data_IF_341833496644
#
_entry.id   IF_341833496644
#
_cell.length_a   1.000
_cell.length_b   1.000
_cell.length_c   1.000
_cell.angle_alpha   90.00
_cell.angle_beta   90.00
_cell.angle_gamma   90.00
#
_symmetry.space_group_name_H-M   'P 1'
#
loop_
_entity.id
_entity.type
_entity.pdbx_description
1 polymer ?
#
# COMPACT_ATOMS: atom_id res chain seq x y z
N UNK A 1 -1.67 20.47 -2.99
CA UNK A 1 -0.69 18.73 -2.56
C UNK A 1 -1.16 17.59 -3.72
N UNK A 2 -0.44 16.36 -3.61
CA UNK A 2 -0.41 15.67 -4.50
C UNK A 2 -1.76 14.45 -3.42
N UNK A 3 -2.93 14.22 -4.42
CA UNK A 3 -3.77 13.05 -3.54
C UNK A 3 -3.78 11.50 -4.54
N UNK A 4 -2.38 11.46 -4.51
CA UNK A 4 -2.10 10.23 -4.78
C UNK A 4 -2.01 8.94 -3.93
N UNK A 5 -2.70 7.71 -4.06
CA UNK A 5 -2.15 6.39 -3.74
C UNK A 5 -1.43 5.46 -4.22
N UNK A 6 -0.39 4.67 -4.56
CA UNK A 6 -0.48 3.66 -5.13
C UNK A 6 0.03 2.23 -4.44
N UNK A 7 -0.68 1.47 -5.03
CA UNK A 7 -0.99 0.27 -4.66
C UNK A 7 0.41 -1.06 -5.42
N UNK A 8 0.85 -1.66 -4.91
CA UNK A 8 1.65 -2.61 -5.35
C UNK A 8 1.95 -3.74 -4.63
N UNK A 9 2.12 -4.73 -5.13
CA UNK A 9 2.57 -6.01 -3.56
C UNK A 9 4.08 -6.56 -3.77
N UNK A 10 4.80 -5.00 -3.23
CA UNK A 10 6.30 -4.65 -3.55
C UNK A 10 6.96 -3.81 -3.05
N UNK A 11 8.13 -3.54 -3.02
CA UNK A 11 8.87 -2.31 -2.00
C UNK A 11 7.97 -1.25 -2.50
N UNK A 12 7.59 -0.75 -1.38
CA UNK A 12 7.02 0.80 -1.16
C UNK A 12 8.05 1.88 -1.66
N UNK A 13 9.11 1.94 -1.06
CA UNK A 13 9.96 2.72 -1.57
C UNK A 13 9.52 3.62 -3.04
N UNK A 14 10.04 2.75 -4.07
CA UNK A 14 9.83 3.13 -5.10
C UNK A 14 8.81 4.30 -5.78
N UNK A 15 7.90 4.10 -4.92
CA UNK A 15 6.77 4.80 -5.75
C UNK A 15 6.95 6.34 -4.92
N UNK A 16 7.68 6.81 -3.54
CA UNK A 16 7.43 7.62 -2.67
C UNK A 16 7.73 8.90 -3.78
N UNK A 17 8.16 8.68 -5.39
CA UNK A 17 8.57 10.18 -6.12
C UNK A 17 7.16 10.15 -7.04
N UNK A 18 6.26 9.11 -6.86
CA UNK A 18 5.32 9.33 -7.78
C UNK A 18 3.91 9.96 -7.24
N UNK A 19 4.12 9.57 -6.40
CA UNK A 19 2.62 9.84 -4.79
C UNK A 19 3.20 11.30 -4.45
N UNK A 20 4.24 11.96 -3.94
CA UNK A 20 4.71 12.67 -3.52
C UNK A 20 4.72 13.18 -2.18
N UNK A 21 4.57 13.81 -1.39
CA UNK A 21 4.87 13.92 0.13
C UNK A 21 3.73 13.93 1.01
N UNK A 22 2.31 14.16 0.02
CA UNK A 22 1.27 13.80 0.61
C UNK A 22 0.35 12.80 0.39
N UNK A 23 1.09 11.75 -0.34
CA UNK A 23 0.42 10.97 -0.67
C UNK A 23 0.83 9.11 0.12
N UNK A 24 0.29 8.45 -0.44
CA UNK A 24 0.24 6.94 0.50
C UNK A 24 0.43 6.24 -0.40
N UNK A 25 1.11 4.91 -0.21
CA UNK A 25 1.57 3.76 -0.44
C UNK A 25 1.01 2.85 0.01
N UNK A 26 -0.06 1.81 -0.52
CA UNK A 26 -0.01 0.30 -0.05
C UNK A 26 0.59 -0.89 -0.87
N UNK A 27 2.04 -1.26 0.15
CA UNK A 27 2.99 -1.68 -0.82
C UNK A 27 3.69 -2.31 0.60
N UNK A 28 5.12 -3.52 0.21
CA UNK A 28 5.42 -3.85 1.04
C UNK A 28 6.98 -3.35 1.78
N UNK A 29 6.83 -3.56 3.24
CA UNK A 29 8.16 -2.70 3.49
C UNK A 29 8.87 -4.09 4.30
N UNK A 30 8.88 -5.16 4.63
CA UNK A 30 9.20 -6.44 4.68
C UNK A 30 9.29 -7.65 3.89
N UNK A 31 9.89 -8.36 3.99
CA UNK A 31 9.90 -10.10 3.74
C UNK A 31 8.58 -10.32 3.88
N UNK A 32 8.15 -11.37 2.83
CA UNK A 32 7.36 -12.47 3.13
C UNK A 32 7.11 -13.41 3.30
N UNK A 33 6.16 -13.84 4.21
CA UNK A 33 5.49 -15.09 4.93
C UNK A 33 5.32 -16.54 3.87
N UNK A 34 5.51 -17.69 5.03
CA UNK A 34 5.13 -19.14 4.07
C UNK A 34 3.70 -18.85 4.70
N UNK A 35 2.83 -19.01 3.60
CA UNK A 35 1.43 -19.19 3.63
C UNK A 35 0.30 -18.97 2.51
N UNK A 36 -0.84 -19.54 2.28
CA UNK A 36 -1.73 -19.30 1.31
C UNK A 36 -1.82 -17.73 0.73
N UNK A 37 -1.73 -17.25 -0.60
CA UNK A 37 -1.96 -15.54 -0.98
C UNK A 37 -3.30 -15.48 -0.55
N UNK A 38 -4.04 -15.61 0.13
CA UNK A 38 -5.34 -14.79 0.43
C UNK A 38 -5.13 -14.57 2.19
N UNK A 39 -3.95 -15.05 2.63
CA UNK A 39 -3.89 -15.03 3.95
C UNK A 39 -3.13 -13.64 3.92
N UNK A 40 -1.67 -14.12 3.45
CA UNK A 40 -1.08 -12.95 2.53
C UNK A 40 -1.19 -11.71 2.66
N UNK A 41 -2.30 -11.51 1.67
CA UNK A 41 -2.61 -10.10 1.16
C UNK A 41 -3.52 -9.87 2.32
N UNK A 42 -3.93 -10.42 2.83
CA UNK A 42 -4.44 -9.55 4.13
C UNK A 42 -4.04 -9.16 5.57
N UNK A 43 -3.21 -10.15 5.57
CA UNK A 43 -1.68 -9.91 6.74
C UNK A 43 -0.91 -8.45 6.56
N UNK A 44 -0.45 -8.34 5.10
CA UNK A 44 -0.10 -7.68 4.72
C UNK A 44 -0.97 -6.10 4.08
N UNK A 45 -2.00 -6.41 4.37
CA UNK A 45 -3.04 -5.19 4.08
C UNK A 45 -3.39 -4.89 2.34
N UNK A 46 -3.22 -5.49 1.87
CA UNK A 46 -3.41 -5.93 0.39
C UNK A 46 -4.89 -5.75 0.72
N UNK A 47 -5.97 -5.19 1.37
CA UNK A 47 -7.28 -5.57 1.25
C UNK A 47 -8.14 -3.94 0.73
N UNK A 48 -9.28 -4.09 -0.01
CA UNK A 48 -10.03 -3.26 -0.40
C UNK A 48 -10.18 -2.27 0.55
N UNK A 49 -10.70 -2.48 1.56
CA UNK A 49 -10.94 -1.57 3.18
C UNK A 49 -9.77 -0.96 3.56
N UNK A 50 -8.60 -1.62 3.43
CA UNK A 50 -7.62 -0.72 3.44
C UNK A 50 -6.75 0.28 2.51
N UNK A 51 -7.16 -0.19 1.13
CA UNK A 51 -6.89 1.04 0.36
C UNK A 51 -7.95 1.66 0.09
N UNK A 52 -9.05 1.81 0.82
CA UNK A 52 -10.19 2.86 0.36
C UNK A 52 -10.27 3.70 1.70
N UNK A 53 -9.55 3.36 2.87
CA UNK A 53 -9.49 3.82 4.22
C UNK A 53 -8.17 4.90 4.09
N UNK A 54 -7.47 4.55 2.85
CA UNK A 54 -6.02 5.03 3.16
C UNK A 54 -6.38 6.15 1.93
N UNK A 55 -6.99 6.13 0.96
CA UNK A 55 -7.42 6.85 0.46
C UNK A 55 -7.69 7.77 0.98
N UNK A 56 -9.25 7.90 1.52
CA UNK A 56 -9.74 9.14 2.29
C UNK A 56 -8.86 9.85 3.64
N UNK A 57 -7.94 9.19 3.72
CA UNK A 57 -6.93 10.16 4.72
C UNK A 57 -6.24 11.40 4.15
N UNK A 58 -6.01 11.30 3.06
CA UNK A 58 -5.87 12.01 1.83
C UNK A 58 -6.45 12.81 1.05
N UNK A 59 -7.91 13.08 1.61
CA UNK A 59 -8.91 13.51 0.69
C UNK A 59 -8.95 14.46 0.99
#
# INVERSE_FOLDING_TARGET
>A
MTKRVAIEAGISDFWYKYVGFGGRIVGMNSFGESAPADQLFKLFGFTVDNVVTTAKEIL
#
